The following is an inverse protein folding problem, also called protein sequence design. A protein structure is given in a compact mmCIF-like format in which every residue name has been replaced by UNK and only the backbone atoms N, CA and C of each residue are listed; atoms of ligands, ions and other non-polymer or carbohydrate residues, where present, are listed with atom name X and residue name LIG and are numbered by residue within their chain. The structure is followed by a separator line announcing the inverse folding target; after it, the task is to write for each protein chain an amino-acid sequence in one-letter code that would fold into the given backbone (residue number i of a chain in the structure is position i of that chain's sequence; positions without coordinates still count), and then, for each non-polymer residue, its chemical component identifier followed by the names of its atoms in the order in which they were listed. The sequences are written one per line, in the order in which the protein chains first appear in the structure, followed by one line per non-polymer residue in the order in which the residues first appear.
data_IF_788877811487
#
_entry.id   IF_788877811487
#
_cell.length_a   1.000
_cell.length_b   1.000
_cell.length_c   1.000
_cell.angle_alpha   90.00
_cell.angle_beta   90.00
_cell.angle_gamma   90.00
#
_symmetry.space_group_name_H-M   'P 1'
#
loop_
_entity.id
_entity.type
_entity.pdbx_description
1 polymer ?
#
# COMPACT_ATOMS: atom_id res chain seq x y z
N UNK A 1 14.42 -5.36 -10.54
CA UNK A 1 13.70 -4.96 -9.50
C UNK A 1 12.26 -4.18 -10.13
N UNK A 2 11.63 -3.73 -11.19
CA UNK A 2 10.44 -3.45 -11.20
C UNK A 2 9.37 -4.76 -10.99
N UNK A 3 10.06 -5.54 -11.85
CA UNK A 3 8.77 -7.38 -11.35
C UNK A 3 8.42 -7.71 -10.11
N UNK A 4 9.58 -7.41 -8.89
CA UNK A 4 9.25 -8.00 -7.85
C UNK A 4 8.59 -6.50 -7.19
N UNK A 5 8.95 -5.25 -7.37
CA UNK A 5 7.82 -3.88 -6.62
C UNK A 5 6.55 -4.20 -7.00
N UNK A 6 5.92 -5.26 -8.40
CA UNK A 6 4.67 -4.98 -8.99
C UNK A 6 4.29 -6.29 -7.99
N UNK A 7 5.00 -7.39 -7.73
CA UNK A 7 4.21 -8.74 -7.17
C UNK A 7 4.07 -7.84 -5.54
N UNK A 8 4.90 -7.67 -4.99
CA UNK A 8 4.98 -7.24 -3.98
C UNK A 8 3.52 -5.52 -3.41
N UNK A 9 2.77 -5.10 -4.77
CA UNK A 9 2.35 -4.22 -4.58
C UNK A 9 0.59 -4.85 -5.06
N UNK A 10 0.67 -6.06 -5.69
CA UNK A 10 -0.51 -7.36 -6.06
C UNK A 10 -0.54 -7.71 -4.24
N UNK A 11 0.47 -8.27 -4.17
CA UNK A 11 0.22 -8.94 -2.90
C UNK A 11 -0.38 -8.15 -1.61
N UNK A 12 0.30 -7.05 -1.67
CA UNK A 12 -0.08 -6.08 -0.24
C UNK A 12 -1.68 -5.31 -0.21
N UNK A 13 -1.89 -5.32 -1.65
CA UNK A 13 -3.51 -5.13 -2.19
C UNK A 13 -4.30 -5.78 -1.64
N UNK A 14 -3.80 -7.22 -2.49
CA UNK A 14 -4.86 -8.59 -1.98
C UNK A 14 -4.98 -8.65 -0.43
N UNK A 15 -3.85 -8.46 0.01
CA UNK A 15 -3.35 -8.63 1.17
C UNK A 15 -4.50 -7.86 2.41
N UNK A 16 -4.49 -6.32 2.03
CA UNK A 16 -5.41 -5.07 2.89
C UNK A 16 -6.94 -5.88 1.83
N UNK A 17 -7.05 -6.34 1.07
CA UNK A 17 -8.66 -6.46 0.23
C UNK A 17 -9.32 -7.76 1.45
N UNK A 18 -8.29 -8.88 1.62
CA UNK A 18 -8.81 -9.98 2.67
C UNK A 18 -8.48 -9.83 4.17
N UNK A 19 -7.97 -8.73 4.53
CA UNK A 19 -8.27 -8.19 5.87
C UNK A 19 -9.41 -7.38 6.09
N UNK A 20 -9.87 -6.49 5.54
CA UNK A 20 -10.68 -5.78 4.83
C UNK A 20 -12.08 -6.74 5.42
N UNK A 21 -11.92 -7.61 4.43
CA UNK A 21 -13.24 -8.75 4.60
C UNK A 21 -13.40 -9.55 5.26
N UNK A 22 -11.87 -9.89 6.29
CA UNK A 22 -12.10 -10.30 8.01
C UNK A 22 -12.90 -9.28 8.38
N UNK A 23 -12.53 -8.28 9.06
CA UNK A 23 -12.56 -7.18 9.81
C UNK A 23 -14.07 -7.12 9.67
N UNK A 24 -14.83 -7.03 8.56
CA UNK A 24 -16.16 -6.70 7.97
C UNK A 24 -16.80 -7.36 8.23
N UNK A 25 -16.79 -8.88 7.75
CA UNK A 25 -17.93 -9.67 7.30
C UNK A 25 -17.83 -10.57 8.53
N UNK A 26 -16.32 -11.38 8.82
CA UNK A 26 -16.40 -12.41 9.77
C UNK A 26 -16.53 -11.63 11.94
N UNK A 27 -16.25 -10.39 11.96
CA UNK A 27 -15.50 -10.22 12.42
C UNK A 27 -14.64 -10.96 13.47
N UNK A 28 -13.53 -11.34 12.83
CA UNK A 28 -12.37 -12.63 13.38
C UNK A 28 -11.37 -11.61 13.66
N UNK A 29 -10.82 -12.00 14.55
CA UNK A 29 -9.19 -11.67 14.84
C UNK A 29 -8.49 -12.19 13.56
N UNK A 30 -7.61 -11.24 13.04
CA UNK A 30 -6.79 -11.16 11.90
C UNK A 30 -5.68 -12.20 12.56
N UNK A 31 -5.48 -13.31 11.78
CA UNK A 31 -4.31 -14.30 12.36
C UNK A 31 -2.96 -13.64 12.66
N UNK A 32 -1.82 -13.83 13.40
CA UNK A 32 -0.92 -13.22 13.39
C UNK A 32 0.24 -13.54 11.87
N UNK A 33 -0.12 -14.28 11.51
CA UNK A 33 0.81 -14.98 10.60
C UNK A 33 0.57 -13.50 9.36
N UNK A 34 -0.86 -12.85 8.85
CA UNK A 34 -0.97 -12.13 7.98
C UNK A 34 -0.62 -10.53 8.56
N UNK A 35 -0.85 -10.27 9.95
CA UNK A 35 -0.51 -9.32 10.45
C UNK A 35 1.44 -8.91 10.39
N UNK A 36 1.99 -10.04 9.93
CA UNK A 36 3.73 -10.41 9.86
C UNK A 36 3.62 -9.62 8.70
N UNK A 37 3.41 -10.98 7.73
CA UNK A 37 3.83 -10.64 6.28
C UNK A 37 3.27 -9.43 5.71
N UNK A 38 2.08 -8.60 6.10
CA UNK A 38 1.86 -7.41 5.78
C UNK A 38 2.74 -6.14 6.30
N UNK A 39 3.28 -6.38 7.50
CA UNK A 39 4.51 -5.29 7.61
C UNK A 39 5.95 -5.73 6.73
N UNK A 40 6.41 -7.00 6.96
CA UNK A 40 7.21 -7.55 5.75
C UNK A 40 6.38 -6.83 3.92
N UNK A 41 5.84 -7.17 3.87
CA UNK A 41 5.33 -6.50 2.30
C UNK A 41 5.51 -5.08 2.22
N UNK A 42 5.29 -4.27 3.75
CA UNK A 42 5.12 -2.95 3.60
C UNK A 42 6.94 -2.34 3.36
N UNK A 43 7.67 -3.21 4.25
CA UNK A 43 8.93 -3.24 3.99
C UNK A 43 9.47 -3.28 3.04
N UNK A 44 9.33 -4.14 2.07
CA UNK A 44 9.64 -4.50 0.70
C UNK A 44 9.39 -3.22 -0.24
N UNK A 45 7.87 -3.39 -0.38
CA UNK A 45 7.62 -2.48 -0.99
C UNK A 45 8.00 -0.93 -0.60
N UNK A 46 8.51 -0.03 0.65
CA UNK A 46 9.35 0.63 0.08
C UNK A 46 10.77 0.70 -0.08
N UNK A 47 11.32 -0.64 -0.01
CA UNK A 47 13.03 -0.43 -0.54
C UNK A 47 12.93 -0.53 -0.97
N UNK A 48 12.19 -1.71 -1.99
CA UNK A 48 12.26 -1.81 -3.71
C UNK A 48 11.94 0.10 -4.27
N UNK A 49 10.66 0.14 -3.96
CA UNK A 49 10.40 1.67 -4.43
C UNK A 49 11.35 2.87 -4.21
N UNK A 50 12.59 2.54 -3.03
CA UNK A 50 13.45 3.62 -2.55
C UNK A 50 14.55 4.00 -3.75
N UNK A 51 15.03 2.02 -4.15
CA UNK A 51 16.05 1.28 -5.00
C UNK A 51 15.08 2.15 -6.76
N UNK A 52 14.03 1.92 -7.41
CA UNK A 52 13.37 2.28 -8.14
C UNK A 52 13.51 4.33 -8.18
N UNK A 53 13.24 4.81 -7.10
CA UNK A 53 13.12 5.98 -7.28
C UNK A 53 15.15 6.50 -7.48
N UNK A 54 16.03 6.22 -6.50
CA UNK A 54 17.19 6.46 -7.26
C UNK A 54 17.60 5.60 -8.19
N UNK A 55 17.27 5.23 -8.66
CA UNK A 55 17.55 5.22 -10.89
C UNK A 55 16.89 6.21 -11.80
N UNK A 56 15.60 6.45 -11.33
CA UNK A 56 14.69 7.49 -11.78
C UNK A 56 15.42 8.80 -11.55
N UNK A 57 16.23 8.95 -10.64
CA UNK A 57 16.95 10.47 -10.24
C UNK A 57 18.41 10.47 -11.02
N UNK A 58 19.40 9.01 -11.05
CA UNK A 58 20.41 8.97 -11.37
C UNK A 58 20.10 9.46 -13.24
N UNK A 59 19.11 9.33 -13.57
CA UNK A 59 18.10 9.47 -15.06
C UNK A 59 17.79 10.85 -15.55
N UNK A 60 18.00 11.82 -14.38
CA UNK A 60 17.19 13.07 -14.45
C UNK A 60 15.91 12.99 -14.89
N UNK A 61 14.64 12.15 -14.84
CA UNK A 61 13.40 11.82 -14.40
C UNK A 61 12.41 12.53 -13.60
N UNK A 62 11.36 13.22 -14.56
CA UNK A 62 10.73 13.45 -13.34
C UNK A 62 10.22 13.13 -12.36
N UNK A 63 10.02 13.15 -11.36
CA UNK A 63 9.68 11.92 -10.03
C UNK A 63 8.62 12.65 -9.15
N UNK A 64 8.00 13.69 -9.54
CA UNK A 64 7.11 14.31 -8.64
C UNK A 64 5.91 13.11 -8.23
N UNK A 65 5.22 12.32 -9.53
CA UNK A 65 4.45 11.21 -9.92
C UNK A 65 4.49 10.22 -8.58
N UNK A 66 5.78 10.16 -8.39
CA UNK A 66 6.72 8.95 -7.58
C UNK A 66 6.21 9.52 -6.31
N UNK A 67 6.80 10.68 -5.52
CA UNK A 67 6.71 11.95 -5.00
C UNK A 67 4.76 11.55 -4.05
N UNK A 68 4.29 11.33 -5.31
CA UNK A 68 2.71 11.32 -4.63
C UNK A 68 2.21 10.13 -4.22
N UNK A 69 2.91 8.73 -4.75
CA UNK A 69 2.72 7.69 -4.54
C UNK A 69 3.61 7.15 -3.25
N UNK A 70 4.23 7.59 -2.75
CA UNK A 70 4.62 8.07 -1.51
C UNK A 70 3.69 8.60 -0.45
N UNK A 71 3.23 9.55 -0.60
CA UNK A 71 2.38 10.26 0.35
C UNK A 71 0.91 9.44 0.75
N UNK A 72 0.76 8.65 -1.19
CA UNK A 72 -0.50 7.96 -0.47
C UNK A 72 0.01 6.22 0.42
N UNK A 73 0.90 6.22 -0.10
CA UNK A 73 1.44 4.69 0.31
C UNK A 73 1.92 5.14 2.49
N UNK A 74 1.76 6.35 2.52
CA UNK A 74 1.81 6.67 3.82
C UNK A 74 0.83 6.70 4.37
N UNK A 75 -0.51 7.14 3.70
CA UNK A 75 -1.51 7.75 4.40
C UNK A 75 -2.64 5.95 4.08
N UNK A 76 -2.04 5.07 3.46
CA UNK A 76 -2.61 3.67 3.34
C UNK A 76 -2.31 3.00 4.24
N UNK A 77 -0.80 2.55 5.12
CA UNK A 77 -0.14 2.38 6.00
C UNK A 77 -0.26 2.80 7.05
N UNK A 78 -1.13 4.38 7.60
CA UNK A 78 -1.34 4.87 8.63
C UNK A 78 -2.76 4.57 8.98
N UNK A 79 -3.84 4.58 7.68
CA UNK A 79 -5.01 3.87 7.41
C UNK A 79 -5.28 2.37 7.87
N UNK A 80 -4.29 1.25 7.46
CA UNK A 80 -4.15 0.52 7.67
C UNK A 80 -4.11 0.11 8.82
N UNK A 81 -2.94 0.61 9.85
CA UNK A 81 -2.83 0.10 11.20
C UNK A 81 -3.52 0.60 11.91
N UNK A 82 -4.79 1.64 11.51
CA UNK A 82 -6.03 2.19 12.47
C UNK A 82 -7.28 1.22 12.04
N UNK A 83 -7.45 0.77 10.88
CA UNK A 83 -8.15 -0.29 10.23
C UNK A 83 -8.38 -1.37 11.47
N UNK A 84 -6.91 -2.20 11.34
CA UNK A 84 -6.79 -3.22 12.40
C UNK A 84 -5.79 -3.76 13.22
N UNK A 85 -6.01 -1.85 14.09
CA UNK A 85 -5.95 -2.36 15.68
C UNK A 85 -7.29 -2.94 15.98
N UNK A 86 -6.79 -3.94 16.92
CA UNK A 86 -7.65 -4.73 17.60
C UNK A 86 -8.57 -3.97 18.81
N UNK A 87 -8.06 -2.62 19.15
CA UNK A 87 -8.82 -2.14 20.15
C UNK A 87 -9.79 -0.78 19.29
N UNK A 88 -9.70 -0.44 17.94
CA UNK A 88 -10.43 0.16 17.05
C UNK A 88 -12.05 -0.37 17.00
N UNK A 89 -12.81 0.75 17.42
CA UNK A 89 -14.18 0.97 17.29
C UNK A 89 -14.58 0.00 15.60
N UNK A 90 -16.08 -0.14 15.07
CA UNK A 90 -15.96 -0.71 14.24
C UNK A 90 -16.40 0.84 13.08
N UNK A 91 -16.75 1.67 13.62
CA UNK A 91 -16.96 2.92 12.76
C UNK A 91 -14.92 3.34 12.45
N UNK A 92 -14.08 3.04 13.44
CA UNK A 92 -12.95 3.71 12.72
C UNK A 92 -12.55 2.40 11.98
N UNK A 93 -12.89 1.18 12.20
CA UNK A 93 -12.61 -0.15 11.15
C UNK A 93 -12.88 0.59 9.67
N UNK A 94 -13.91 0.80 9.52
CA UNK A 94 -14.65 1.55 8.47
C UNK A 94 -14.15 2.71 7.20
N UNK A 95 -13.82 3.82 8.57
CA UNK A 95 -13.56 4.70 7.83
C UNK A 95 -11.71 4.81 7.30
N UNK A 96 -10.75 3.45 8.24
CA UNK A 96 -9.71 3.41 8.28
C UNK A 96 -9.35 2.73 6.93
N UNK A 97 -10.41 1.65 6.77
CA UNK A 97 -10.48 0.96 5.20
C UNK A 97 -10.78 1.79 4.01
N UNK A 98 -11.73 2.63 4.16
CA UNK A 98 -12.14 3.40 3.17
C UNK A 98 -11.30 4.94 2.74
N UNK A 99 -10.22 5.18 3.91
CA UNK A 99 -9.36 5.94 3.59
C UNK A 99 -7.94 5.14 2.92
N UNK A 100 -7.43 3.96 3.17
CA UNK A 100 -6.73 2.87 3.06
C UNK A 100 -7.04 2.79 1.31
N UNK A 101 -8.65 2.53 1.39
CA UNK A 101 -8.72 2.00 -0.27
C UNK A 101 -8.72 2.93 -1.12
N UNK A 102 -9.11 4.37 -1.05
CA UNK A 102 -9.26 5.54 -1.63
C UNK A 102 -7.18 5.87 -1.71
N UNK A 103 -6.62 5.69 -1.62
CA UNK A 103 -4.99 5.43 -1.54
C UNK A 103 -4.58 4.53 -2.08
N UNK A 104 -4.64 3.02 -2.27
CA UNK A 104 -4.62 2.37 -3.02
C UNK A 104 -5.15 2.31 -4.35
N UNK A 105 -6.50 2.54 -4.53
CA UNK A 105 -7.19 3.48 -6.00
C UNK A 105 -5.67 4.02 -6.14
N UNK A 106 -5.70 5.46 -5.45
CA UNK A 106 -4.93 6.26 -6.02
C UNK A 106 -3.28 5.97 -6.48
N UNK A 107 -2.81 5.20 -5.57
CA UNK A 107 -1.49 4.33 -6.44
C UNK A 107 -1.77 3.90 -7.63
N UNK A 108 -2.90 2.58 -7.66
CA UNK A 108 -2.67 2.11 -9.03
C UNK A 108 -3.08 2.84 -10.25
N UNK A 109 -4.19 4.00 -10.19
CA UNK A 109 -3.71 5.04 -11.18
C UNK A 109 -2.76 5.76 -11.50
N UNK A 110 -2.09 6.66 -10.37
CA UNK A 110 -0.67 6.99 -10.66
C UNK A 110 0.55 6.11 -11.30
N UNK A 111 0.18 4.61 -11.08
CA UNK A 111 0.98 3.75 -11.67
C UNK A 111 0.76 3.46 -13.17
N UNK A 112 -0.03 3.66 -13.41
CA UNK A 112 -1.01 3.77 -15.56
C UNK A 112 -0.76 5.11 -15.86
N UNK A 113 -0.72 6.56 -14.83
CA UNK A 113 -0.84 7.69 -15.32
C UNK A 113 0.80 7.88 -15.56
N UNK A 114 1.82 7.39 -15.61
CA UNK A 114 3.46 7.90 -15.16
C UNK A 114 3.62 8.79 -16.81
N UNK A 115 4.19 9.53 -16.07
CA UNK A 115 4.77 10.70 -17.17
C UNK A 115 5.33 10.18 -18.11
N UNK A 116 5.60 9.97 -19.67
CA UNK A 116 6.40 9.32 -20.64
C UNK A 116 7.02 7.92 -20.18
N UNK A 117 7.05 7.15 -21.31
CA UNK A 117 7.10 5.55 -21.43
C UNK A 117 8.39 5.15 -20.89
N UNK A 118 8.19 6.00 -19.25
CA UNK A 118 9.50 5.97 -18.41
C UNK A 118 9.28 4.04 -17.87
N UNK A 119 10.14 3.01 -18.69
CA UNK A 119 10.24 1.88 -18.29
C UNK A 119 9.25 1.36 -19.86
#
# INVERSE_FOLDING_TARGET
MKHLHMLMAVLLITAFLYQSYLVLSANKQMPFALKISTHILYAVIILSGAGMLMQLMSANAPVQWVFAKIILLVAALSASIKAFNNNATLSQRKTGILIAGVAYIGIVVLAFSKPGNLF
#
